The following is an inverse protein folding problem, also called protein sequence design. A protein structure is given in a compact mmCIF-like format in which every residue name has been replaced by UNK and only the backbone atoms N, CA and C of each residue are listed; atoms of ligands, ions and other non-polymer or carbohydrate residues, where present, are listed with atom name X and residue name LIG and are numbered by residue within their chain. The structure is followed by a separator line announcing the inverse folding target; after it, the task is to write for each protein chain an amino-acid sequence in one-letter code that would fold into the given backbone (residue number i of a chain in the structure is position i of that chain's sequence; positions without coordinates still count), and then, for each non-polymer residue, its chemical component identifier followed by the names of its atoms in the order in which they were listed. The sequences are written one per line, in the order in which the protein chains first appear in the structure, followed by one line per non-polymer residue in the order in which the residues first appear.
data_IF_047318926938
#
_entry.id   IF_047318926938
#
_cell.length_a   1.000
_cell.length_b   1.000
_cell.length_c   1.000
_cell.angle_alpha   90.00
_cell.angle_beta   90.00
_cell.angle_gamma   90.00
#
_symmetry.space_group_name_H-M   'P 1'
#
loop_
_entity.id
_entity.type
_entity.pdbx_description
1 polymer ?
#
# COMPACT_ATOMS: atom_id res chain seq x y z
N UNK A 1 -11.03 4.53 -16.50
CA UNK A 1 -10.36 5.18 -15.74
C UNK A 1 -9.27 4.52 -15.15
N UNK A 2 -8.19 5.26 -14.96
CA UNK A 2 -6.96 4.83 -14.23
C UNK A 2 -6.98 5.14 -12.75
N UNK A 3 -6.97 4.78 -11.99
CA UNK A 3 -6.94 5.47 -10.47
C UNK A 3 -6.28 4.58 -9.56
N UNK A 4 -5.12 6.17 -9.00
CA UNK A 4 -4.35 5.77 -8.06
C UNK A 4 -4.64 6.48 -7.02
N UNK A 5 -5.13 5.52 -6.13
CA UNK A 5 -5.74 5.89 -4.81
C UNK A 5 -4.89 5.20 -3.52
N UNK A 6 -4.81 6.72 -2.96
CA UNK A 6 -4.28 6.58 -1.39
C UNK A 6 -6.03 5.96 -0.38
N UNK A 7 -6.37 5.49 0.44
CA UNK A 7 -6.79 5.44 1.43
C UNK A 7 -8.50 5.09 1.28
N UNK A 8 -9.08 6.62 0.91
CA UNK A 8 -9.89 6.94 0.38
C UNK A 8 -11.20 5.91 -0.51
N UNK A 9 -10.50 5.08 -1.48
CA UNK A 9 -11.31 4.57 -2.13
C UNK A 9 -10.82 2.42 -2.12
N UNK A 10 -10.58 2.59 -1.34
CA UNK A 10 -10.07 1.41 -0.35
C UNK A 10 -11.59 0.55 -0.46
N UNK A 11 -12.18 1.41 -0.04
CA UNK A 11 -13.54 0.76 -0.01
C UNK A 11 -14.21 0.02 -0.65
N UNK A 12 -13.64 0.65 -2.13
CA UNK A 12 -14.22 -0.25 -3.96
C UNK A 12 -13.66 -1.69 -4.63
N UNK A 13 -12.74 -1.71 -3.77
CA UNK A 13 -11.89 -2.75 -3.60
C UNK A 13 -12.12 -3.96 -2.61
N UNK A 14 -13.02 -3.70 -1.73
CA UNK A 14 -13.57 -4.10 -0.13
C UNK A 14 -12.12 -4.18 0.41
N UNK A 15 -11.23 -3.69 0.63
CA UNK A 15 -10.48 -3.48 1.33
C UNK A 15 -10.34 -2.15 2.49
N UNK A 16 -10.17 -2.60 3.51
CA UNK A 16 -9.82 -1.77 4.82
C UNK A 16 -8.58 -0.65 4.99
N UNK A 17 -8.23 0.49 5.18
CA UNK A 17 -6.77 1.09 5.81
C UNK A 17 -7.16 1.26 7.24
N UNK A 18 -8.01 0.29 7.53
CA UNK A 18 -8.16 0.72 9.47
C UNK A 18 -7.28 0.09 10.27
N UNK A 19 -7.02 0.83 11.28
CA UNK A 19 -6.22 0.52 12.27
C UNK A 19 -4.89 1.63 12.24
N UNK A 20 -4.43 2.01 11.19
CA UNK A 20 -3.37 3.15 11.01
C UNK A 20 -3.68 4.07 11.10
N UNK A 21 -4.70 4.85 10.74
CA UNK A 21 -5.25 6.07 11.14
C UNK A 21 -6.30 6.15 12.42
N UNK A 22 -7.01 5.83 13.09
CA UNK A 22 -7.90 6.44 13.52
C UNK A 22 -7.69 5.76 15.02
N UNK A 23 -6.86 4.41 15.28
CA UNK A 23 -6.05 3.83 16.67
C UNK A 23 -4.72 5.35 17.32
N UNK A 24 -4.70 5.50 18.22
CA UNK A 24 -4.03 5.55 19.16
C UNK A 24 -3.40 4.83 20.08
N UNK A 25 -2.62 5.00 20.54
CA UNK A 25 -1.36 4.53 21.42
C UNK A 25 -0.95 5.44 22.53
N UNK A 26 -0.31 5.05 23.77
CA UNK A 26 0.14 5.71 24.54
C UNK A 26 1.87 5.35 24.26
N UNK A 27 2.64 6.11 24.03
CA UNK A 27 4.03 5.86 24.08
C UNK A 27 4.81 6.81 24.98
N UNK A 28 5.43 5.62 25.78
CA UNK A 28 6.41 6.19 27.10
C UNK A 28 6.89 7.10 27.06
N UNK A 29 6.67 8.23 27.48
CA UNK A 29 7.27 10.03 27.63
C UNK A 29 7.15 10.86 26.46
N UNK A 30 6.31 10.13 25.20
CA UNK A 30 5.75 10.91 24.50
C UNK A 30 4.61 11.41 24.41
N UNK A 31 3.10 11.06 25.28
CA UNK A 31 2.02 10.88 25.34
C UNK A 31 1.34 10.00 23.98
N UNK A 32 0.04 10.38 23.79
CA UNK A 32 -1.39 9.82 22.76
C UNK A 32 -0.53 10.09 21.87
N UNK A 33 -0.43 9.25 20.57
CA UNK A 33 -0.09 8.90 19.58
C UNK A 33 -0.78 8.19 18.45
N UNK A 34 -1.06 8.30 17.33
CA UNK A 34 -1.36 7.45 16.05
C UNK A 34 -0.91 6.13 15.80
N UNK A 35 -1.46 4.99 15.85
CA UNK A 35 -0.91 4.08 15.33
C UNK A 35 0.71 3.95 14.93
N UNK A 36 0.68 4.53 13.55
CA UNK A 36 1.99 4.53 13.06
C UNK A 36 2.59 6.20 13.23
N UNK A 37 2.56 6.17 14.39
CA UNK A 37 3.56 7.72 15.02
C UNK A 37 4.92 7.72 14.16
N UNK A 38 5.24 8.30 13.26
CA UNK A 38 6.69 8.30 12.93
C UNK A 38 6.89 10.09 12.70
N UNK A 39 7.99 10.57 12.89
CA UNK A 39 8.48 11.63 12.47
C UNK A 39 9.00 11.55 11.01
N UNK A 40 7.82 11.89 10.09
CA UNK A 40 8.04 12.34 8.71
C UNK A 40 7.97 11.33 7.74
N UNK A 41 8.42 11.16 6.05
CA UNK A 41 8.56 10.07 5.48
C UNK A 41 9.80 9.59 5.49
N UNK A 42 9.80 8.22 5.61
CA UNK A 42 10.97 7.15 5.41
C UNK A 42 11.09 6.14 4.38
N UNK A 43 12.35 5.91 3.93
CA UNK A 43 12.11 4.75 3.53
C UNK A 43 11.62 3.50 3.85
N UNK A 44 11.06 2.47 3.09
CA UNK A 44 10.60 1.37 3.31
C UNK A 44 10.84 -0.04 2.30
N UNK A 45 11.22 -1.15 2.77
CA UNK A 45 11.35 -1.82 1.38
C UNK A 45 10.29 -2.98 0.97
N UNK A 46 9.69 -3.62 -0.45
CA UNK A 46 9.16 -3.83 -0.35
C UNK A 46 9.24 -5.04 -2.08
N UNK A 47 8.41 -5.95 -2.30
CA UNK A 47 8.89 -6.87 -3.06
C UNK A 47 7.53 -7.12 -3.90
N UNK A 48 7.55 -7.21 -5.41
CA UNK A 48 6.75 -7.74 -5.99
C UNK A 48 6.38 -9.26 -6.29
N UNK A 49 5.02 -9.63 -6.22
CA UNK A 49 4.73 -10.71 -7.04
C UNK A 49 5.00 -11.22 -8.27
N UNK A 50 5.09 -12.08 -8.71
CA UNK A 50 5.05 -12.91 -9.88
C UNK A 50 3.79 -11.94 -10.73
N UNK A 51 2.75 -11.77 -10.52
CA UNK A 51 2.01 -10.61 -10.54
C UNK A 51 2.15 -9.47 -11.19
N UNK A 52 2.47 -8.99 -10.07
CA UNK A 52 3.27 -7.68 -9.72
C UNK A 52 4.67 -7.80 -10.78
N UNK A 53 5.32 -7.86 -11.18
CA UNK A 53 6.56 -8.02 -12.03
C UNK A 53 5.93 -8.02 -13.70
N UNK A 54 4.85 -8.92 -13.51
CA UNK A 54 4.18 -9.12 -15.09
C UNK A 54 3.80 -7.79 -15.16
N UNK A 55 2.95 -6.90 -14.37
CA UNK A 55 1.64 -5.78 -14.56
C UNK A 55 2.50 -4.69 -14.20
N UNK A 56 3.82 -3.99 -12.99
CA UNK A 56 4.48 -3.36 -13.12
C UNK A 56 5.79 -2.97 -13.83
N UNK A 57 6.51 -4.29 -13.91
CA UNK A 57 7.40 -3.94 -14.44
C UNK A 57 8.58 -4.99 -13.95
N UNK A 58 9.60 -5.36 -14.12
CA UNK A 58 10.55 -6.41 -14.09
C UNK A 58 11.14 -5.21 -12.91
N UNK A 59 11.46 -5.35 -11.69
CA UNK A 59 11.75 -5.16 -10.58
C UNK A 59 12.28 -6.26 -9.79
N UNK A 60 13.39 -6.98 -9.73
CA UNK A 60 14.16 -8.23 -8.98
C UNK A 60 14.07 -7.66 -7.36
N UNK A 61 13.84 -9.05 -6.95
CA UNK A 61 13.85 -9.06 -5.31
C UNK A 61 13.31 -7.68 -4.24
N UNK A 62 13.76 -7.48 -3.86
CA UNK A 62 13.36 -6.44 -2.65
C UNK A 62 13.67 -5.18 -2.63
N UNK A 63 13.55 -4.41 -3.25
CA UNK A 63 13.51 -2.61 -3.17
C UNK A 63 13.02 -1.35 -2.73
N UNK A 64 13.98 -0.30 -2.43
CA UNK A 64 13.46 0.86 -1.45
C UNK A 64 12.45 1.66 -1.94
N UNK A 65 11.61 2.09 -1.49
CA UNK A 65 10.54 2.71 -2.38
C UNK A 65 10.30 4.17 -0.79
N UNK A 66 9.95 5.24 -0.98
CA UNK A 66 9.71 6.49 -0.32
C UNK A 66 8.26 6.06 0.40
N UNK A 67 8.02 6.02 1.73
CA UNK A 67 6.91 5.63 2.45
C UNK A 67 6.35 7.48 3.28
N UNK A 68 5.40 7.38 3.17
CA UNK A 68 4.95 8.34 3.80
C UNK A 68 3.21 8.37 4.18
N UNK A 69 2.59 7.79 5.21
CA UNK A 69 1.46 7.60 5.91
C UNK A 69 0.20 6.81 5.05
N UNK A 70 1.20 5.98 4.41
CA UNK A 70 -0.04 5.13 3.71
C UNK A 70 -0.61 3.95 4.39
N UNK A 71 -1.50 3.51 4.14
CA UNK A 71 -2.45 2.43 4.63
C UNK A 71 -1.82 1.31 4.77
N UNK A 72 -2.24 0.31 5.86
CA UNK A 72 -1.92 -1.37 5.57
C UNK A 72 -3.18 -1.66 5.12
N UNK A 73 -3.26 -2.22 3.93
CA UNK A 73 -4.35 -2.58 3.05
C UNK A 73 -4.53 -3.95 4.15
N UNK A 74 -5.81 -4.30 4.26
CA UNK A 74 -6.57 -5.38 4.16
C UNK A 74 -8.15 -6.04 4.03
N UNK A 75 -8.76 -6.52 4.08
CA UNK A 75 -10.02 -7.35 3.30
C UNK A 75 -11.16 -6.32 4.40
N UNK A 76 -11.89 -5.85 3.79
CA UNK A 76 -13.11 -5.08 4.39
C UNK A 76 -14.34 -6.52 4.92
N UNK A 77 -14.08 -7.17 4.41
CA UNK A 77 -15.79 -8.33 4.14
C UNK A 77 -16.82 -7.32 4.04
N UNK A 78 -16.81 -6.65 3.13
CA UNK A 78 -17.78 -6.05 2.58
C UNK A 78 -18.70 -7.55 1.22
N UNK A 79 -20.15 -7.80 1.34
CA UNK A 79 -20.72 -8.39 0.34
C UNK A 79 -20.69 -7.75 -0.84
N UNK A 80 -20.42 -8.48 -2.00
CA UNK A 80 -21.17 -8.00 -3.79
C UNK A 80 -19.84 -7.40 -3.86
N UNK A 81 -18.63 -7.46 -3.45
CA UNK A 81 -17.52 -6.55 -3.83
C UNK A 81 -16.54 -8.06 -4.56
N UNK A 82 -15.86 -7.72 -5.38
CA UNK A 82 -14.85 -8.68 -5.74
C UNK A 82 -13.62 -8.74 -5.07
N UNK A 83 -12.87 -9.79 -4.66
CA UNK A 83 -11.43 -9.90 -4.46
C UNK A 83 -10.41 -9.29 -4.84
N UNK A 84 -9.95 -8.44 -4.25
CA UNK A 84 -8.15 -7.90 -4.69
C UNK A 84 -7.21 -8.69 -4.70
N UNK A 85 -6.46 -8.28 -5.44
CA UNK A 85 -4.61 -9.34 -5.73
C UNK A 85 -4.17 -7.97 -4.95
N UNK A 86 -2.83 -9.17 -4.59
CA UNK A 86 -1.48 -8.00 -4.18
C UNK A 86 -0.78 -8.46 -5.06
N UNK A 87 -0.06 -7.19 -5.60
CA UNK A 87 0.91 -7.18 -6.39
C UNK A 87 2.70 -6.80 -6.03
N UNK A 88 2.69 -6.18 -4.53
CA UNK A 88 3.68 -6.13 -3.80
C UNK A 88 3.29 -6.35 -2.71
N UNK A 89 4.11 -6.40 -1.63
CA UNK A 89 4.25 -6.83 -0.60
C UNK A 89 5.34 -5.93 0.58
N UNK A 90 5.16 -5.46 1.70
CA UNK A 90 5.83 -4.65 2.10
C UNK A 90 7.21 -5.62 2.92
N UNK A 91 8.47 -5.11 3.12
CA UNK A 91 9.43 -6.31 3.75
C UNK A 91 10.06 -5.38 4.95
N UNK A 92 9.52 -4.05 4.61
CA UNK A 92 9.81 -3.51 5.94
C UNK A 92 9.20 -3.05 6.56
N UNK A 93 9.16 -2.01 7.56
CA UNK A 93 8.48 -1.00 8.30
C UNK A 93 9.04 0.22 9.02
N UNK A 94 7.84 1.13 9.07
CA UNK A 94 8.15 2.69 9.35
C UNK A 94 7.92 2.25 11.46
N UNK A 95 7.23 1.46 11.70
CA UNK A 95 6.76 1.46 12.73
C UNK A 95 8.17 1.58 14.07
N UNK A 96 7.41 2.60 14.74
CA UNK A 96 8.92 2.68 15.65
C UNK A 96 8.50 2.35 17.19
N UNK A 97 7.34 1.92 17.93
CA UNK A 97 7.03 1.18 18.82
C UNK A 97 6.08 0.53 18.81
N UNK A 98 6.02 -0.62 20.13
CA UNK A 98 5.11 -1.32 20.30
C UNK A 98 3.82 -0.99 20.52
N UNK A 99 2.79 -1.31 20.44
CA UNK A 99 3.05 -2.94 20.06
C UNK A 99 2.84 -2.84 18.08
N UNK A 100 3.03 -2.44 17.55
CA UNK A 100 3.08 -1.93 15.77
C UNK A 100 3.81 -2.65 15.37
N UNK A 101 5.05 -2.99 16.12
CA UNK A 101 6.26 -3.73 15.67
C UNK A 101 5.86 -5.08 14.62
N UNK A 102 6.16 -5.40 13.56
CA UNK A 102 6.02 -6.36 13.09
C UNK A 102 4.39 -6.24 12.13
N UNK A 103 3.43 -5.26 12.26
CA UNK A 103 2.00 -5.50 11.55
C UNK A 103 2.36 -4.82 10.48
N UNK A 104 3.44 -4.17 9.64
CA UNK A 104 3.09 -3.63 8.45
C UNK A 104 4.36 -4.37 7.45
N UNK A 105 4.87 -5.80 7.97
CA UNK A 105 5.66 -6.97 7.32
C UNK A 105 4.54 -7.28 6.59
N UNK A 106 5.25 -8.13 5.36
CA UNK A 106 3.75 -8.90 4.54
C UNK A 106 2.73 -8.12 4.17
N UNK A 107 2.39 -7.56 4.78
CA UNK A 107 1.41 -6.64 4.71
C UNK A 107 1.30 -6.42 2.56
N UNK A 108 0.07 -6.19 2.48
CA UNK A 108 0.07 -5.62 0.76
C UNK A 108 0.61 -4.23 0.67
N UNK A 109 1.23 -4.02 -0.02
CA UNK A 109 1.96 -2.51 -0.64
C UNK A 109 1.31 -2.21 -2.00
N UNK A 110 1.07 -3.04 -2.88
CA UNK A 110 0.52 -2.64 -3.85
C UNK A 110 -0.89 -3.48 -3.94
N UNK A 111 -1.86 -3.13 -4.34
CA UNK A 111 -3.48 -3.88 -4.95
C UNK A 111 -4.17 -3.84 -6.04
N UNK A 112 -4.92 -4.64 -6.70
CA UNK A 112 -5.09 -4.49 -8.02
C UNK A 112 -7.12 -5.09 -7.53
N UNK A 113 -7.79 -4.67 -8.25
CA UNK A 113 -9.04 -4.89 -8.30
C UNK A 113 -9.90 -4.65 -9.60
N UNK A 114 -11.06 -4.85 -9.94
CA UNK A 114 -12.29 -4.69 -10.68
C UNK A 114 -13.36 -3.82 -9.72
N UNK A 115 -13.52 -2.72 -10.56
CA UNK A 115 -14.97 -1.97 -9.70
C UNK A 115 -16.00 -1.84 -10.90
N UNK A 116 -16.93 -2.48 -11.32
CA UNK A 116 -17.89 -2.38 -11.99
C UNK A 116 -17.13 -2.96 -13.16
N UNK A 117 -17.30 -2.07 -14.53
CA UNK A 117 -16.35 -2.41 -15.84
C UNK A 117 -15.04 -1.75 -15.41
N UNK A 118 -14.38 -0.93 -14.57
CA UNK A 118 -13.16 -0.33 -14.06
C UNK A 118 -12.03 -0.95 -13.92
N UNK A 119 -10.82 -0.48 -13.74
CA UNK A 119 -9.72 -1.06 -12.88
C UNK A 119 -9.42 -0.49 -11.57
N UNK A 120 -9.15 -1.18 -10.94
CA UNK A 120 -8.59 -0.13 -9.78
C UNK A 120 -7.08 -0.30 -9.40
N UNK A 121 -6.39 0.09 -9.02
CA UNK A 121 -4.66 -0.07 -8.31
C UNK A 121 -4.40 0.97 -7.26
N UNK A 122 -4.24 0.63 -6.08
CA UNK A 122 -4.20 0.82 -5.26
C UNK A 122 -2.42 0.67 -4.37
N UNK A 123 -1.55 2.04 -4.48
CA UNK A 123 -0.65 1.87 -4.02
C UNK A 123 -0.12 2.60 -2.45
N UNK A 124 0.02 1.93 -1.39
CA UNK A 124 0.19 2.43 -0.26
C UNK A 124 1.23 3.05 0.02
N UNK A 125 2.73 2.73 -0.89
CA UNK A 125 4.32 3.81 -0.65
C UNK A 125 3.82 4.74 -1.76
N UNK A 126 4.79 5.05 -1.86
CA UNK A 126 5.19 6.78 -2.62
C UNK A 126 6.39 6.54 -3.93
N UNK A 127 6.03 5.54 -5.11
CA UNK A 127 6.94 5.08 -5.75
C UNK A 127 7.39 6.35 -6.77
N UNK A 128 6.09 7.48 -7.01
CA UNK A 128 6.75 8.66 -7.72
C UNK A 128 7.63 9.53 -7.53
N UNK A 129 8.07 9.21 -5.82
CA UNK A 129 8.89 10.20 -5.40
C UNK A 129 10.14 9.43 -5.07
N UNK A 130 10.83 8.39 -6.33
CA UNK A 130 12.04 7.95 -6.29
C UNK A 130 11.85 7.38 -7.69
N UNK A 131 13.36 7.96 -8.08
CA UNK A 131 13.12 8.36 -9.69
C UNK A 131 13.73 7.34 -10.77
N UNK A 132 14.03 6.28 -10.10
CA UNK A 132 14.61 4.74 -9.91
C UNK A 132 12.77 3.86 -10.49
N UNK A 133 11.66 4.28 -9.73
CA UNK A 133 10.25 3.34 -9.77
C UNK A 133 9.35 4.63 -10.50
N UNK A 134 9.51 5.41 -11.32
CA UNK A 134 8.85 6.22 -12.30
C UNK A 134 8.65 5.30 -13.43
N UNK A 135 8.71 4.38 -13.60
CA UNK A 135 8.75 3.34 -14.60
C UNK A 135 7.48 1.91 -13.86
N UNK A 136 7.62 2.15 -12.68
CA UNK A 136 6.25 1.39 -11.95
C UNK A 136 5.05 2.21 -12.37
N UNK A 137 4.92 3.06 -11.98
CA UNK A 137 3.98 4.49 -11.96
C UNK A 137 3.32 4.28 -13.57
N UNK A 138 4.40 4.09 -14.30
CA UNK A 138 3.83 4.26 -15.64
C UNK A 138 2.97 2.85 -15.93
N UNK A 139 4.01 2.16 -15.81
CA UNK A 139 2.93 0.55 -16.05
C UNK A 139 1.62 0.37 -15.42
N UNK A 140 1.66 1.14 -14.24
CA UNK A 140 0.27 0.83 -13.69
C UNK A 140 -0.85 1.46 -13.45
N UNK A 141 -0.46 2.86 -14.80
CA UNK A 141 -1.31 3.67 -15.48
C UNK A 141 -1.33 2.92 -16.80
N UNK A 142 -0.51 2.67 -17.66
CA UNK A 142 -1.15 1.77 -18.40
C UNK A 142 -1.80 0.51 -18.02
N UNK A 143 -1.89 -0.22 -17.15
CA UNK A 143 -2.46 -1.49 -16.81
C UNK A 143 -3.86 -0.90 -16.63
N UNK A 144 -4.04 0.07 -15.89
CA UNK A 144 -5.35 0.44 -15.41
C UNK A 144 -6.12 1.34 -16.51
N UNK A 145 -5.56 1.68 -17.49
CA UNK A 145 -6.10 1.86 -18.50
C UNK A 145 -6.16 1.06 -19.89
N UNK A 146 -6.06 -0.03 -19.95
CA UNK A 146 -6.21 -1.12 -20.84
C UNK A 146 -7.85 -1.71 -20.55
N UNK A 147 -8.47 -1.25 -21.80
CA UNK A 147 -10.25 -2.03 -22.11
C UNK A 147 -9.62 -3.50 -22.26
#
# INVERSE_FOLDING_TARGET
GAFLAASNYSWSLGISNHKTFCETIEVPGIGRKSMWFRGGSAPVTMELTDEGRTILGDFEGVFEVRYQNGPIMSPMGRDGLGSFRSLAHFRSEVSKYKPQEGTMINTPAVIVGEFGNGRVLCISPHPESTDALNRLVQNAVRWAARR
#
